data_IF_774134994909
#
_entry.id   IF_774134994909
#
_cell.length_a   1.000
_cell.length_b   1.000
_cell.length_c   1.000
_cell.angle_alpha   90.00
_cell.angle_beta   90.00
_cell.angle_gamma   90.00
#
_symmetry.space_group_name_H-M   'P 1'
#
loop_
_entity.id
_entity.type
_entity.pdbx_description
1 polymer ?
#
# COMPACT_ATOMS: atom_id res chain seq x y z
N UNK A 1 -30.55 35.31 -37.46
CA UNK A 1 -29.68 34.90 -36.61
C UNK A 1 -29.34 33.91 -36.16
N UNK A 2 -28.24 33.12 -36.36
CA UNK A 2 -27.61 31.98 -35.38
C UNK A 2 -27.07 31.95 -34.64
N UNK A 3 -27.20 31.33 -33.57
CA UNK A 3 -26.45 31.35 -32.19
C UNK A 3 -25.38 30.25 -32.28
N UNK A 4 -24.12 30.92 -32.05
CA UNK A 4 -22.75 30.08 -32.09
C UNK A 4 -23.11 28.68 -31.02
N UNK A 5 -23.19 27.18 -31.37
CA UNK A 5 -23.12 25.78 -30.55
C UNK A 5 -21.60 25.78 -30.34
N UNK A 6 -20.57 26.19 -30.58
CA UNK A 6 -19.09 25.68 -30.76
C UNK A 6 -18.38 26.07 -29.72
N UNK A 7 -19.26 26.95 -28.82
CA UNK A 7 -18.45 27.68 -27.52
C UNK A 7 -18.71 27.05 -26.38
N UNK A 8 -19.11 26.13 -25.97
CA UNK A 8 -19.98 24.89 -25.40
C UNK A 8 -18.64 23.97 -24.89
N UNK A 9 -18.52 23.38 -25.94
CA UNK A 9 -17.58 22.44 -25.69
C UNK A 9 -16.05 22.23 -25.43
N UNK A 10 -15.18 23.58 -25.83
CA UNK A 10 -14.17 23.98 -25.99
C UNK A 10 -13.95 24.91 -24.13
N UNK A 11 -15.22 25.48 -23.94
CA UNK A 11 -15.49 26.03 -22.09
C UNK A 11 -15.18 24.32 -21.54
N UNK A 12 -15.66 23.55 -21.23
CA UNK A 12 -15.90 22.34 -21.02
C UNK A 12 -14.77 21.60 -21.10
N UNK A 13 -13.90 21.19 -22.03
CA UNK A 13 -12.35 20.42 -22.56
C UNK A 13 -11.17 21.51 -21.65
N UNK A 14 -11.60 23.31 -21.59
CA UNK A 14 -10.61 24.38 -20.83
C UNK A 14 -10.65 24.27 -19.48
N UNK A 15 -11.72 23.85 -18.76
CA UNK A 15 -12.60 23.66 -17.38
C UNK A 15 -11.73 22.21 -17.17
N UNK A 16 -11.59 21.30 -17.60
CA UNK A 16 -11.36 19.87 -16.84
C UNK A 16 -9.80 20.08 -17.51
N UNK A 17 -8.95 20.51 -18.03
CA UNK A 17 -7.63 20.88 -18.06
C UNK A 17 -6.94 21.45 -17.15
N UNK A 18 -8.20 22.42 -16.20
CA UNK A 18 -7.31 23.12 -15.07
C UNK A 18 -8.13 22.23 -13.99
N UNK A 19 -8.95 21.59 -13.83
CA UNK A 19 -9.92 21.19 -12.86
C UNK A 19 -9.12 19.99 -12.34
N UNK A 20 -8.22 18.95 -12.91
CA UNK A 20 -7.84 17.82 -12.86
C UNK A 20 -6.09 17.96 -12.49
N UNK A 21 -5.64 19.00 -12.85
CA UNK A 21 -4.22 19.24 -12.27
C UNK A 21 -4.35 20.00 -10.34
N UNK A 22 -5.34 20.62 -10.73
CA UNK A 22 -5.92 21.37 -9.31
C UNK A 22 -6.43 20.31 -8.48
N UNK A 23 -7.33 19.37 -9.15
CA UNK A 23 -7.74 18.67 -7.74
C UNK A 23 -6.32 17.27 -7.33
N UNK A 24 -5.47 16.83 -8.44
CA UNK A 24 -4.10 16.44 -7.90
C UNK A 24 -3.53 16.80 -7.19
N UNK A 25 -3.40 18.12 -7.55
CA UNK A 25 -2.16 19.01 -6.65
C UNK A 25 -2.93 19.46 -5.32
N UNK A 26 -4.12 19.48 -5.20
CA UNK A 26 -4.73 19.47 -4.06
C UNK A 26 -4.75 18.31 -3.33
N UNK A 27 -5.25 16.88 -4.35
CA UNK A 27 -4.60 15.76 -3.33
C UNK A 27 -3.77 15.45 -2.47
N UNK A 28 -2.31 15.84 -3.85
CA UNK A 28 -1.26 15.55 -2.97
C UNK A 28 -0.71 16.45 -1.87
N UNK A 29 -1.37 17.58 -1.35
CA UNK A 29 -1.16 18.78 -0.66
C UNK A 29 -1.79 18.12 0.68
N UNK A 30 -2.88 17.25 0.31
CA UNK A 30 -3.75 16.93 1.59
C UNK A 30 -3.52 15.25 2.26
N UNK A 31 -2.61 14.98 1.31
CA UNK A 31 -1.43 13.83 1.91
C UNK A 31 -0.66 14.05 3.02
N UNK A 32 -0.18 14.04 4.13
CA UNK A 32 0.89 14.39 4.76
C UNK A 32 1.71 12.98 4.44
N UNK A 33 3.23 13.37 4.36
CA UNK A 33 3.81 12.23 4.33
C UNK A 33 3.96 11.25 5.36
N UNK A 34 3.50 9.80 5.26
CA UNK A 34 3.09 8.87 6.41
C UNK A 34 5.13 8.98 6.87
N UNK A 35 5.32 9.11 7.20
CA UNK A 35 7.05 9.12 7.83
C UNK A 35 6.60 7.63 8.95
N UNK A 36 7.22 6.94 8.17
CA UNK A 36 7.71 5.88 9.15
C UNK A 36 8.51 6.52 10.95
N UNK A 37 7.61 6.21 12.31
CA UNK A 37 7.71 6.68 13.59
C UNK A 37 9.25 5.84 13.71
N UNK A 38 9.29 4.55 13.43
CA UNK A 38 10.68 3.46 14.08
C UNK A 38 11.76 3.80 12.86
N UNK A 39 12.41 3.80 13.52
CA UNK A 39 14.02 3.94 12.28
C UNK A 39 14.35 2.81 11.93
N UNK A 40 14.79 2.82 10.80
CA UNK A 40 15.52 1.52 9.79
C UNK A 40 15.85 0.39 10.37
N UNK A 41 17.00 0.51 11.66
CA UNK A 41 17.48 -0.13 12.67
C UNK A 41 16.27 -1.04 13.21
N UNK A 42 15.30 -0.24 13.80
CA UNK A 42 14.20 -0.50 15.02
C UNK A 42 13.40 -1.64 13.80
N UNK A 43 13.16 -1.32 12.29
CA UNK A 43 12.29 -2.41 11.64
C UNK A 43 13.05 -3.40 11.44
N UNK A 44 13.98 -3.35 10.73
CA UNK A 44 14.91 -4.72 11.25
C UNK A 44 14.96 -5.71 12.10
N UNK A 45 15.45 -4.57 13.49
CA UNK A 45 14.85 -6.06 14.82
C UNK A 45 13.25 -6.47 14.61
N UNK A 46 12.60 -5.38 14.31
CA UNK A 46 11.29 -6.09 14.63
C UNK A 46 10.68 -7.03 13.54
N UNK A 47 11.66 -7.09 12.36
CA UNK A 47 11.31 -8.24 11.43
C UNK A 47 11.88 -9.36 11.61
N UNK A 48 13.41 -8.84 12.43
CA UNK A 48 14.20 -10.59 13.05
C UNK A 48 13.08 -10.82 13.75
N UNK A 49 12.58 -10.21 14.94
CA UNK A 49 11.71 -10.77 15.70
C UNK A 49 10.53 -11.85 15.33
N UNK A 50 9.96 -10.88 14.54
CA UNK A 50 9.17 -11.50 13.85
C UNK A 50 8.93 -12.79 13.17
N UNK A 51 10.02 -12.83 12.37
CA UNK A 51 10.46 -14.23 11.73
C UNK A 51 10.64 -14.92 12.79
N UNK A 52 11.41 -14.80 13.78
CA UNK A 52 12.00 -15.98 15.00
C UNK A 52 10.50 -16.21 15.50
N UNK A 53 9.66 -15.29 15.79
CA UNK A 53 8.33 -15.70 16.21
C UNK A 53 7.51 -16.57 15.28
N UNK A 54 7.46 -16.04 14.54
CA UNK A 54 6.39 -16.96 13.17
C UNK A 54 6.89 -18.49 13.06
N UNK A 55 8.21 -18.83 12.93
CA UNK A 55 8.98 -19.89 13.34
C UNK A 55 8.51 -20.64 14.71
N UNK A 56 8.31 -20.09 15.56
CA UNK A 56 8.35 -20.97 16.65
C UNK A 56 6.40 -21.52 16.34
N UNK A 57 5.80 -20.82 15.59
CA UNK A 57 4.49 -21.27 15.28
C UNK A 57 4.58 -22.12 15.05
N UNK A 58 5.49 -22.59 13.97
CA UNK A 58 5.43 -23.89 13.07
C UNK A 58 4.94 -25.51 13.93
N UNK A 59 4.15 -26.49 13.41
CA UNK A 59 3.70 -27.42 14.04
C UNK A 59 4.96 -28.37 13.38
N UNK A 60 4.80 -28.70 13.81
CA UNK A 60 5.74 -30.65 13.67
C UNK A 60 5.56 -31.21 12.21
N UNK A 61 4.84 -30.86 11.58
CA UNK A 61 4.25 -31.59 10.25
C UNK A 61 4.59 -29.67 9.44
N UNK A 62 5.11 -28.71 9.55
CA UNK A 62 5.88 -27.66 9.02
C UNK A 62 4.11 -26.59 8.97
N UNK A 63 3.38 -26.92 8.71
CA UNK A 63 1.98 -26.11 8.81
C UNK A 63 1.97 -25.29 9.81
N UNK A 64 1.42 -23.92 9.31
CA UNK A 64 1.56 -22.63 9.92
C UNK A 64 0.08 -22.88 10.30
N UNK A 65 -0.78 -23.51 10.13
CA UNK A 65 -2.08 -23.69 10.10
C UNK A 65 -2.70 -23.69 11.24
N UNK A 66 -3.59 -23.16 11.81
CA UNK A 66 -3.89 -22.95 13.71
C UNK A 66 -4.31 -21.78 14.00
N UNK A 67 -4.29 -21.51 15.41
CA UNK A 67 -5.22 -21.14 16.15
C UNK A 67 -5.83 -19.40 15.55
N UNK A 68 -5.81 -19.00 14.44
CA UNK A 68 -6.50 -17.70 13.64
C UNK A 68 -5.04 -17.21 12.64
N UNK A 69 -4.28 -18.69 12.52
CA UNK A 69 -3.35 -17.84 11.16
C UNK A 69 -3.54 -19.02 10.10
N UNK A 70 -2.85 -18.98 9.03
CA UNK A 70 -3.17 -19.75 7.47
C UNK A 70 -1.74 -19.79 7.09
N UNK A 71 -1.50 -20.93 6.27
CA UNK A 71 -0.22 -21.56 5.82
C UNK A 71 0.14 -20.26 5.00
N UNK A 72 -0.94 -19.77 4.00
CA UNK A 72 -0.81 -18.39 2.62
C UNK A 72 -0.36 -17.24 3.34
N UNK A 73 -1.04 -16.98 4.90
CA UNK A 73 -0.75 -15.92 5.69
C UNK A 73 0.97 -15.59 5.93
N UNK A 74 1.28 -17.07 6.45
CA UNK A 74 2.38 -17.08 7.22
C UNK A 74 3.70 -17.34 5.60
N UNK A 75 3.38 -17.90 4.63
CA UNK A 75 4.46 -18.09 3.51
C UNK A 75 4.55 -17.07 2.92
N UNK A 76 3.61 -16.01 2.82
CA UNK A 76 3.37 -14.46 2.31
C UNK A 76 4.51 -13.52 3.08
N UNK A 77 4.33 -13.57 4.73
CA UNK A 77 5.38 -13.24 4.96
C UNK A 77 6.24 -13.37 5.70
N UNK A 78 6.87 -14.51 5.32
CA UNK A 78 8.33 -14.98 4.85
C UNK A 78 8.57 -14.30 4.05
N UNK A 79 7.92 -14.43 2.60
CA UNK A 79 7.89 -13.95 1.37
C UNK A 79 8.24 -12.53 1.12
N UNK A 80 7.64 -12.06 1.98
CA UNK A 80 8.14 -10.10 2.50
C UNK A 80 8.91 -10.24 2.76
N UNK A 81 9.22 -10.75 3.85
CA UNK A 81 10.41 -10.85 4.94
C UNK A 81 12.26 -11.38 3.89
N UNK A 82 11.80 -11.70 2.66
CA UNK A 82 13.13 -12.31 2.42
C UNK A 82 13.46 -13.78 2.66
N UNK A 83 12.82 -14.33 3.54
CA UNK A 83 13.07 -15.17 4.34
C UNK A 83 12.80 -16.77 3.91
N UNK A 84 13.02 -18.26 3.21
CA UNK A 84 12.44 -19.24 3.39
C UNK A 84 11.73 -19.46 4.07
N UNK A 85 10.51 -20.01 3.85
CA UNK A 85 9.24 -20.94 5.01
C UNK A 85 10.44 -22.31 4.83
N UNK A 86 10.48 -22.97 6.19
CA UNK A 86 11.52 -23.83 6.17
C UNK A 86 10.83 -24.71 7.13
#
# INVERSE_FOLDING_TARGET
MPRSVTSRTSRTSRRLALVVPAALGAFVLTAPPAAATSTPAQIATSKTNGVAYLKSLQAADGSYAGSGLSNEWAFSTFAAAGTAAV
#
